data_IF_894732743064
#
_entry.id   IF_894732743064
#
_cell.length_a   1.000
_cell.length_b   1.000
_cell.length_c   1.000
_cell.angle_alpha   90.00
_cell.angle_beta   90.00
_cell.angle_gamma   90.00
#
_symmetry.space_group_name_H-M   'P 1'
#
loop_
_entity.id
_entity.type
_entity.pdbx_description
1 polymer ?
#
# COMPACT_ATOMS: atom_id res chain seq x y z
N UNK A 1 -19.68 -8.14 13.67
CA UNK A 1 -19.22 -9.68 13.88
C UNK A 1 -17.25 -9.51 13.66
N UNK A 2 -16.61 -10.66 13.73
CA UNK A 2 -15.70 -10.28 13.37
C UNK A 2 -15.82 -11.76 12.15
N UNK A 3 -15.42 -11.41 10.63
CA UNK A 3 -15.46 -12.51 9.77
C UNK A 3 -15.02 -13.59 10.25
N UNK A 4 -16.13 -14.22 10.18
CA UNK A 4 -15.10 -15.96 10.44
C UNK A 4 -14.24 -16.51 9.29
N UNK A 5 -12.88 -16.27 9.76
CA UNK A 5 -11.76 -17.61 9.34
C UNK A 5 -12.37 -18.21 8.00
N UNK A 6 -13.01 -19.28 8.86
CA UNK A 6 -13.67 -20.01 7.64
C UNK A 6 -14.50 -19.56 6.35
N UNK A 7 -15.34 -18.67 6.68
CA UNK A 7 -15.80 -17.78 5.95
C UNK A 7 -14.97 -17.11 4.69
N UNK A 8 -13.80 -16.54 5.33
CA UNK A 8 -12.92 -15.71 4.28
C UNK A 8 -11.86 -16.77 3.22
N UNK A 9 -11.61 -17.93 4.16
CA UNK A 9 -10.61 -19.45 3.59
C UNK A 9 -11.93 -19.86 2.26
N UNK A 10 -13.30 -20.03 2.81
CA UNK A 10 -13.64 -20.56 1.57
C UNK A 10 -14.38 -19.80 0.41
N UNK A 11 -13.86 -18.17 0.62
CA UNK A 11 -14.13 -17.32 -0.26
C UNK A 11 -12.79 -17.04 -1.28
N UNK A 12 -11.48 -17.43 -0.73
CA UNK A 12 -10.68 -17.03 -1.24
C UNK A 12 -10.29 -18.85 -2.13
N UNK A 13 -10.34 -19.37 -1.86
CA UNK A 13 -10.59 -20.95 -2.76
C UNK A 13 -11.60 -20.82 -3.83
N UNK A 14 -12.76 -20.12 -4.14
CA UNK A 14 -13.84 -19.54 -4.68
C UNK A 14 -13.01 -19.10 -5.52
N UNK A 15 -12.76 -17.90 -5.42
CA UNK A 15 -12.20 -16.88 -6.07
C UNK A 15 -10.50 -18.00 -6.87
N UNK A 16 -9.91 -18.36 -6.39
CA UNK A 16 -8.91 -18.76 -6.63
C UNK A 16 -9.05 -20.09 -7.96
N UNK A 17 -10.08 -21.17 -7.27
CA UNK A 17 -11.19 -22.19 -8.23
C UNK A 17 -11.92 -21.23 -9.65
N UNK A 18 -12.14 -19.94 -9.55
CA UNK A 18 -12.83 -19.70 -10.43
C UNK A 18 -11.57 -18.36 -11.37
N UNK A 19 -10.49 -18.62 -10.87
CA UNK A 19 -9.53 -17.84 -11.68
C UNK A 19 -9.24 -18.97 -12.84
N UNK A 20 -9.43 -18.65 -14.13
CA UNK A 20 -8.52 -19.19 -14.92
C UNK A 20 -7.11 -18.69 -15.19
N UNK A 21 -6.45 -19.78 -15.40
CA UNK A 21 -4.59 -19.76 -15.78
C UNK A 21 -4.42 -18.21 -16.65
N UNK A 22 -3.26 -18.40 -16.16
CA UNK A 22 -2.92 -16.61 -17.36
C UNK A 22 -1.54 -16.55 -17.17
N UNK A 23 -1.04 -16.30 -18.63
CA UNK A 23 0.70 -15.97 -19.11
C UNK A 23 1.63 -15.24 -17.34
N UNK A 24 0.48 -14.77 -16.24
CA UNK A 24 1.26 -13.64 -15.57
C UNK A 24 0.84 -13.93 -14.23
N UNK A 25 1.08 -14.10 -13.54
CA UNK A 25 0.73 -14.45 -12.21
C UNK A 25 -0.40 -13.18 -11.27
N UNK A 26 -1.26 -13.68 -11.15
CA UNK A 26 -2.70 -12.30 -10.74
C UNK A 26 -2.24 -12.14 -9.30
N UNK A 27 -2.86 -10.42 -9.08
CA UNK A 27 -2.64 -10.27 -7.87
C UNK A 27 -4.28 -10.51 -7.42
N UNK A 28 -3.97 -10.82 -6.05
CA UNK A 28 -5.77 -10.75 -5.24
C UNK A 28 -5.90 -9.71 -4.45
N UNK A 29 -7.10 -9.33 -4.64
CA UNK A 29 -7.40 -8.05 -4.54
C UNK A 29 -8.53 -8.11 -3.31
N UNK A 30 -8.91 -7.00 -2.38
CA UNK A 30 -9.67 -6.85 -1.24
C UNK A 30 -9.93 -5.53 -1.84
N UNK A 31 -11.71 -5.55 -1.89
CA UNK A 31 -12.68 -4.34 -2.56
C UNK A 31 -13.41 -4.49 -1.51
N UNK A 32 -13.84 -3.02 -0.72
CA UNK A 32 -15.00 -2.61 0.52
C UNK A 32 -15.25 -2.13 -0.01
N UNK A 33 -17.08 -2.30 0.34
CA UNK A 33 -17.91 -1.04 0.34
C UNK A 33 -18.19 -0.61 1.52
N UNK A 34 -18.02 0.64 1.47
CA UNK A 34 -18.21 1.62 3.10
C UNK A 34 -19.45 2.15 3.09
N UNK A 35 -20.45 1.96 4.19
CA UNK A 35 -21.68 2.49 4.22
C UNK A 35 -21.81 3.47 5.33
N UNK A 36 -22.58 4.30 5.03
CA UNK A 36 -22.70 5.62 6.46
C UNK A 36 -21.83 6.45 6.39
N UNK A 37 -21.06 6.88 5.47
CA UNK A 37 -19.30 7.29 5.86
C UNK A 37 -19.72 8.71 5.14
N UNK A 38 -19.46 10.16 5.43
CA UNK A 38 -19.24 11.06 4.73
C UNK A 38 -17.97 11.59 4.33
N UNK A 39 -18.07 11.55 3.10
CA UNK A 39 -16.87 11.98 2.60
C UNK A 39 -16.40 13.49 2.74
N UNK A 40 -17.27 14.23 3.10
CA UNK A 40 -16.86 15.97 2.92
C UNK A 40 -16.24 15.57 4.19
N UNK A 41 -16.55 14.98 5.32
CA UNK A 41 -16.09 14.99 7.21
C UNK A 41 -14.81 14.55 6.98
N UNK A 42 -13.85 14.84 7.92
CA UNK A 42 -12.42 14.48 8.09
C UNK A 42 -12.13 13.04 8.08
N UNK A 43 -13.54 12.37 8.61
CA UNK A 43 -13.60 10.56 8.58
C UNK A 43 -13.61 10.11 7.27
N UNK A 44 -14.43 10.68 6.32
CA UNK A 44 -14.53 10.08 4.98
C UNK A 44 -12.66 9.93 4.61
N UNK A 45 -11.82 11.41 4.87
CA UNK A 45 -10.83 11.11 4.62
C UNK A 45 -9.50 9.91 5.05
N UNK A 46 -9.81 8.72 4.82
CA UNK A 46 -8.83 7.68 5.51
C UNK A 46 -7.39 7.61 3.93
N UNK A 47 -5.90 7.91 4.70
CA UNK A 47 -5.34 7.46 4.20
C UNK A 47 -4.24 6.90 4.87
N UNK A 48 -3.99 5.29 4.95
CA UNK A 48 -3.47 4.65 6.15
C UNK A 48 -2.24 3.61 5.52
N UNK A 49 -0.97 3.31 5.78
CA UNK A 49 -0.01 2.25 5.70
C UNK A 49 -0.34 0.92 6.77
N UNK A 50 -0.67 0.26 6.10
CA UNK A 50 -0.74 -1.50 6.79
C UNK A 50 0.45 -2.43 6.43
N UNK A 51 1.18 -2.50 7.33
CA UNK A 51 1.99 -3.73 7.33
C UNK A 51 0.90 -4.86 7.51
N UNK A 52 1.38 -5.49 6.39
CA UNK A 52 1.35 -7.06 6.01
C UNK A 52 2.02 -8.28 6.43
N UNK A 53 1.43 -9.32 7.56
CA UNK A 53 2.02 -10.56 7.87
C UNK A 53 2.85 -10.32 6.82
N UNK A 54 2.22 -11.47 5.62
CA UNK A 54 3.19 -11.81 4.32
C UNK A 54 3.06 -11.06 3.67
N UNK A 55 4.44 -11.34 2.97
CA UNK A 55 4.76 -10.44 2.03
C UNK A 55 3.92 -10.84 0.50
N UNK A 56 3.36 -9.95 -0.17
CA UNK A 56 3.02 -9.99 -1.33
C UNK A 56 3.72 -10.26 -2.60
N UNK A 57 3.42 -11.35 -3.47
CA UNK A 57 4.50 -12.09 -4.23
C UNK A 57 5.15 -10.96 -5.08
N UNK A 58 4.90 -9.74 -5.15
CA UNK A 58 5.30 -8.28 -5.61
C UNK A 58 5.60 -7.41 -4.63
N UNK A 59 7.12 -7.58 -4.08
CA UNK A 59 7.65 -6.30 -3.21
C UNK A 59 7.02 -5.13 -3.56
N UNK A 60 7.10 -4.26 -3.58
CA UNK A 60 7.23 -2.67 -3.55
C UNK A 60 8.33 -1.97 -3.67
N UNK A 61 8.24 -1.35 -4.63
CA UNK A 61 9.63 -0.84 -4.99
C UNK A 61 9.76 0.77 -4.29
N UNK A 62 11.24 0.52 -3.71
CA UNK A 62 11.70 1.75 -2.54
C UNK A 62 12.42 3.11 -3.07
N UNK A 63 11.91 3.63 -3.45
CA UNK A 63 12.44 4.95 -3.71
C UNK A 63 13.38 5.68 -2.31
N UNK A 64 14.70 5.80 -1.73
CA UNK A 64 15.23 6.39 -0.43
C UNK A 64 16.20 7.89 -1.09
N UNK A 65 15.06 8.80 -0.55
CA UNK A 65 15.84 10.43 0.00
C UNK A 65 17.01 10.51 1.06
N UNK A 66 18.04 10.51 0.75
CA UNK A 66 18.74 10.43 1.95
C UNK A 66 20.36 11.06 1.61
N UNK A 67 21.11 11.60 2.35
CA UNK A 67 22.50 11.65 2.30
C UNK A 67 23.13 11.17 3.18
N UNK A 68 24.59 11.33 2.59
CA UNK A 68 25.92 10.50 3.49
C UNK A 68 25.74 9.37 3.82
N UNK A 69 26.08 8.90 5.25
CA UNK A 69 25.96 7.72 5.64
C UNK A 69 24.48 6.89 5.71
N UNK A 70 23.62 7.61 5.62
CA UNK A 70 22.16 6.66 5.61
C UNK A 70 21.68 6.52 4.23
N UNK A 71 22.35 7.09 3.31
CA UNK A 71 22.27 6.88 1.59
C UNK A 71 23.71 5.72 1.28
N UNK A 72 24.34 5.51 1.58
CA UNK A 72 25.26 4.81 1.74
C UNK A 72 24.60 3.42 2.34
N UNK A 73 23.77 3.06 3.50
CA UNK A 73 22.77 2.09 4.10
C UNK A 73 22.26 1.63 3.30
N UNK A 74 21.69 2.65 2.76
CA UNK A 74 20.22 2.69 2.02
C UNK A 74 20.26 1.84 0.35
N UNK A 75 21.69 2.00 -0.05
CA UNK A 75 22.26 1.41 -1.29
C UNK A 75 22.65 0.03 -1.00
N UNK A 76 23.40 -0.24 -0.01
CA UNK A 76 23.56 -1.52 0.87
C UNK A 76 22.16 -2.58 0.92
N UNK A 77 21.37 -1.96 1.59
CA UNK A 77 20.09 -2.75 1.90
C UNK A 77 19.17 -2.88 0.86
N UNK A 78 19.93 -2.65 -0.49
CA UNK A 78 18.65 -3.08 -1.28
C UNK A 78 17.40 -2.26 -1.85
N UNK A 79 17.94 -0.86 -1.93
CA UNK A 79 16.81 0.03 -2.08
C UNK A 79 16.53 0.27 -3.30
N UNK A 80 15.65 0.25 -3.88
CA UNK A 80 15.45 0.00 -5.62
C UNK A 80 16.30 1.13 -6.05
N UNK A 81 15.75 2.56 -5.22
CA UNK A 81 16.93 4.18 -5.98
C UNK A 81 16.86 4.52 -4.95
N UNK A 82 18.33 5.22 -4.61
CA UNK A 82 18.86 6.48 -3.95
C UNK A 82 18.61 7.74 -4.55
N UNK A 83 18.25 8.69 -3.49
CA UNK A 83 18.14 9.84 -4.67
C UNK A 83 18.73 11.06 -3.31
N UNK A 84 19.86 11.51 -3.57
CA UNK A 84 20.30 12.83 -2.82
C UNK A 84 20.50 14.00 -3.15
N UNK A 85 20.75 14.74 -2.15
CA UNK A 85 20.23 16.43 -1.78
C UNK A 85 20.10 16.63 -3.65
N UNK A 86 22.06 16.87 -4.40
CA UNK A 86 21.85 17.38 -5.91
C UNK A 86 21.27 16.74 -6.72
N UNK A 87 20.83 15.30 -6.90
CA UNK A 87 19.66 15.16 -7.94
C UNK A 87 18.65 15.74 -7.85
N UNK A 88 17.63 15.68 -6.36
CA UNK A 88 16.63 15.79 -6.01
C UNK A 88 15.86 17.54 -6.22
N UNK A 89 17.69 18.31 -6.34
CA UNK A 89 17.80 20.36 -6.44
C UNK A 89 17.43 19.85 -8.42
N UNK A 90 17.95 18.83 -9.19
CA UNK A 90 17.96 18.89 -10.92
C UNK A 90 17.00 18.03 -11.16
N UNK A 91 15.98 17.38 -10.48
CA UNK A 91 14.99 16.64 -10.79
C UNK A 91 13.83 17.95 -10.94
N UNK A 92 14.16 19.09 -9.46
CA UNK A 92 12.88 20.19 -9.49
C UNK A 92 12.33 20.68 -10.53
N UNK A 93 11.20 20.87 -10.93
CA UNK A 93 10.80 21.10 -12.46
C UNK A 93 10.50 20.27 -13.69
N UNK A 94 11.15 19.39 -13.19
CA UNK A 94 11.43 17.90 -14.02
C UNK A 94 10.30 17.54 -14.25
N UNK A 95 8.79 17.59 -14.02
CA UNK A 95 7.46 16.83 -14.71
C UNK A 95 7.73 15.57 -14.50
N UNK A 96 8.59 15.44 -15.74
CA UNK A 96 8.58 14.21 -16.65
C UNK A 96 9.09 13.43 -16.51
N UNK A 97 10.51 13.74 -15.57
CA UNK A 97 11.02 12.59 -15.10
C UNK A 97 10.36 12.45 -13.76
N UNK A 98 9.97 13.25 -12.71
CA UNK A 98 9.65 12.86 -11.41
C UNK A 98 7.87 12.25 -11.43
N UNK A 99 7.18 12.46 -12.61
CA UNK A 99 6.09 11.35 -13.19
C UNK A 99 6.89 9.78 -13.26
N UNK A 100 7.78 9.61 -14.10
CA UNK A 100 8.19 8.42 -14.12
C UNK A 100 8.65 7.91 -12.99
N UNK A 101 9.23 8.69 -12.35
CA UNK A 101 9.32 8.31 -10.56
C UNK A 101 8.29 7.51 -10.01
N UNK A 102 6.87 8.44 -9.83
CA UNK A 102 6.29 8.25 -8.87
C UNK A 102 5.38 7.03 -9.85
N UNK A 103 5.46 6.63 -11.29
CA UNK A 103 4.85 5.43 -11.72
C UNK A 103 5.92 4.51 -11.31
N UNK A 104 7.13 4.10 -11.15
CA UNK A 104 7.94 3.55 -11.14
C UNK A 104 8.42 3.21 -9.66
N UNK A 105 8.26 3.60 -8.80
CA UNK A 105 8.25 3.51 -7.32
C UNK A 105 7.02 3.42 -6.16
N UNK A 106 6.93 2.86 -5.57
CA UNK A 106 5.50 2.47 -4.46
C UNK A 106 5.84 3.15 -3.48
N UNK A 107 6.66 3.01 -2.74
CA UNK A 107 6.60 3.78 -1.69
C UNK A 107 8.59 4.77 -1.45
N UNK A 108 8.14 6.13 -1.11
CA UNK A 108 8.90 7.20 -0.78
C UNK A 108 9.40 6.76 0.25
N UNK A 109 10.38 6.90 0.76
CA UNK A 109 11.29 6.93 2.28
C UNK A 109 12.30 8.27 1.99
N UNK A 110 12.40 9.05 3.15
CA UNK A 110 13.08 10.37 3.44
C UNK A 110 13.52 10.71 4.61
N UNK A 111 15.17 11.02 4.26
CA UNK A 111 15.72 11.33 5.59
C UNK A 111 14.71 12.99 6.24
N UNK A 112 14.69 12.59 7.30
CA UNK A 112 13.72 13.87 8.09
C UNK A 112 14.32 15.35 8.04
N UNK A 113 15.27 16.04 7.37
CA UNK A 113 16.00 17.13 6.94
C UNK A 113 15.92 17.65 5.76
N UNK A 114 15.48 16.91 4.93
CA UNK A 114 15.16 16.57 3.02
C UNK A 114 13.92 16.72 3.25
N UNK A 115 12.85 16.27 3.59
CA UNK A 115 11.19 16.64 3.86
C UNK A 115 11.11 17.75 2.98
N UNK A 116 10.96 18.76 3.59
CA UNK A 116 11.11 20.41 3.13
C UNK A 116 11.50 20.68 1.80
N UNK A 117 12.87 19.82 1.08
CA UNK A 117 12.46 20.26 -0.47
C UNK A 117 12.31 18.98 -1.49
N UNK A 118 12.27 17.59 -0.38
CA UNK A 118 10.85 16.90 -1.25
C UNK A 118 9.93 16.79 -1.27
N UNK A 119 9.44 17.70 -0.20
CA UNK A 119 7.77 18.28 -0.34
C UNK A 119 7.80 19.36 -1.31
N UNK A 120 8.69 19.84 -1.59
CA UNK A 120 8.77 21.30 -2.61
C UNK A 120 8.72 20.72 -3.84
N UNK A 121 9.32 19.76 -4.13
CA UNK A 121 10.29 19.22 -5.55
C UNK A 121 8.83 18.52 -5.87
N UNK A 122 8.80 16.99 -5.51
CA UNK A 122 8.26 16.22 -5.48
C UNK A 122 6.30 16.01 -4.77
N UNK A 123 5.75 16.76 -4.21
CA UNK A 123 4.85 17.24 -3.35
C UNK A 123 3.48 16.92 -4.57
N UNK A 124 4.01 17.94 -6.15
CA UNK A 124 2.62 18.29 -6.87
C UNK A 124 2.47 17.21 -7.61
N UNK A 125 3.28 16.22 -7.80
CA UNK A 125 3.33 15.01 -8.76
C UNK A 125 2.97 13.45 -7.62
N UNK A 126 3.61 13.78 -6.11
CA UNK A 126 3.30 12.32 -5.53
C UNK A 126 1.88 12.42 -4.61
N UNK A 127 1.88 13.64 -4.38
CA UNK A 127 0.26 13.87 -3.67
C UNK A 127 -1.22 13.77 -4.30
N UNK A 128 -1.24 13.46 -5.54
CA UNK A 128 -2.36 13.38 -6.37
C UNK A 128 -2.47 12.09 -6.11
N UNK A 129 -1.03 11.31 -6.43
CA UNK A 129 -1.09 9.81 -6.33
C UNK A 129 -1.24 9.41 -5.40
N UNK A 130 -1.07 9.97 -4.11
CA UNK A 130 -1.47 9.26 -2.83
C UNK A 130 -0.02 8.33 -2.51
N UNK A 131 1.29 8.70 -2.93
CA UNK A 131 2.33 8.16 -2.29
C UNK A 131 3.49 9.22 -1.59
N UNK A 132 2.81 9.43 -0.61
CA UNK A 132 3.71 10.65 0.04
C UNK A 132 4.78 10.05 0.73
N UNK A 133 5.88 10.65 0.92
CA UNK A 133 7.38 10.18 1.36
C UNK A 133 7.10 10.09 3.05
N UNK A 134 7.52 9.30 3.65
CA UNK A 134 7.80 8.93 4.69
C UNK A 134 9.00 9.89 5.77
N UNK A 135 8.67 10.21 6.58
CA UNK A 135 9.75 10.92 7.21
C UNK A 135 10.72 9.79 7.99
N UNK A 136 12.11 9.83 8.02
CA UNK A 136 12.82 8.82 8.84
C UNK A 136 13.82 9.35 9.55
N UNK A 137 13.80 9.61 10.78
CA UNK A 137 15.33 9.98 11.19
C UNK A 137 16.28 9.63 11.01
N UNK A 138 17.09 10.49 10.91
CA UNK A 138 18.97 9.91 10.18
C UNK A 138 19.87 8.94 11.00
N UNK A 139 19.46 8.73 12.18
CA UNK A 139 20.11 7.51 12.53
C UNK A 139 19.01 6.16 12.91
N UNK A 140 18.34 5.98 12.20
CA UNK A 140 17.30 4.82 11.95
C UNK A 140 18.04 3.91 10.91
N UNK A 141 17.92 2.50 11.38
CA UNK A 141 17.87 1.66 10.78
C UNK A 141 17.18 1.67 9.68
N UNK A 142 18.33 1.64 8.35
CA UNK A 142 17.06 2.15 7.07
C UNK A 142 16.82 0.26 6.63
N UNK A 143 17.46 -0.16 6.94
CA UNK A 143 17.46 -1.75 6.49
C UNK A 143 15.98 -2.23 7.18
N UNK A 144 16.21 -2.50 7.99
CA UNK A 144 14.41 -2.76 8.92
C UNK A 144 13.25 -1.98 8.37
N UNK A 145 13.15 -0.22 8.20
CA UNK A 145 12.44 0.33 7.66
C UNK A 145 12.15 -0.20 6.31
N UNK A 146 13.10 -0.22 5.37
CA UNK A 146 13.00 -0.69 3.34
C UNK A 146 12.33 -2.11 3.62
N UNK A 147 12.78 -3.30 4.76
CA UNK A 147 12.08 -4.50 4.70
C UNK A 147 10.80 -4.29 5.10
N UNK A 148 10.04 -3.23 5.92
CA UNK A 148 8.95 -3.68 6.53
C UNK A 148 8.04 -2.99 5.63
N UNK A 149 8.32 -1.37 4.89
CA UNK A 149 7.93 -1.27 3.87
C UNK A 149 7.83 -1.81 2.70
N UNK A 150 8.39 -2.95 1.93
CA UNK A 150 8.06 -3.77 0.95
C UNK A 150 6.82 -4.65 1.48
N UNK A 151 6.53 -4.71 2.63
CA UNK A 151 5.45 -5.51 2.65
C UNK A 151 4.13 -4.67 2.99
N UNK A 152 4.51 -3.62 3.37
CA UNK A 152 3.25 -2.23 3.10
C UNK A 152 2.30 -2.27 2.18
N UNK A 153 0.73 -2.05 2.34
CA UNK A 153 -0.21 -1.24 1.37
C UNK A 153 -0.40 -0.31 1.73
N UNK A 154 -0.62 0.83 0.63
CA UNK A 154 -1.52 1.93 1.29
C UNK A 154 -3.43 1.96 0.85
N UNK A 155 -3.85 2.36 2.06
CA UNK A 155 -5.37 2.15 2.19
C UNK A 155 -5.74 3.67 1.84
N UNK A 156 -6.10 4.13 0.95
CA UNK A 156 -6.76 5.16 0.25
C UNK A 156 -7.94 5.41 0.22
N UNK A 157 -8.77 6.21 0.69
CA UNK A 157 -10.17 6.69 0.47
C UNK A 157 -10.01 7.81 -0.53
N UNK A 158 -10.59 8.59 -1.49
CA UNK A 158 -10.57 9.79 -2.15
C UNK A 158 -11.87 10.48 -2.06
N UNK A 159 -12.72 9.94 -3.07
CA UNK A 159 -14.30 9.97 -3.69
C UNK A 159 -15.39 9.65 -3.59
N UNK A 160 -15.05 7.97 -3.66
CA UNK A 160 -16.07 7.31 -3.43
C UNK A 160 -15.98 6.30 -1.93
N UNK A 161 -16.82 5.95 -1.03
CA UNK A 161 -16.82 5.30 -0.19
C UNK A 161 -16.33 3.51 0.04
N UNK A 162 -15.31 3.56 -0.91
CA UNK A 162 -14.93 2.15 -1.28
C UNK A 162 -13.59 2.13 -1.33
N UNK A 163 -12.88 1.14 -0.67
CA UNK A 163 -11.51 0.73 -0.75
C UNK A 163 -11.06 -0.11 -1.50
N UNK A 164 -10.26 -0.21 -1.98
CA UNK A 164 -9.28 -1.62 -2.88
C UNK A 164 -7.98 -1.22 -2.41
N UNK A 165 -7.80 -2.84 -1.95
CA UNK A 165 -5.60 -3.28 -1.74
C UNK A 165 -5.93 -3.98 -1.82
N UNK A 166 -4.48 -4.83 -2.67
CA UNK A 166 -3.73 -5.53 -2.90
C UNK A 166 -3.21 -6.36 -1.39
N UNK A 167 -3.58 -7.54 -1.50
CA UNK A 167 -3.32 -8.50 -0.58
C UNK A 167 -2.66 -9.71 -0.63
N UNK A 168 -2.29 -9.76 -1.88
CA UNK A 168 -1.34 -10.94 -2.17
C UNK A 168 -1.52 -11.46 -3.84
N UNK A 169 -0.88 -12.59 -4.41
CA UNK A 169 -0.73 -13.11 -5.23
C UNK A 169 -1.40 -14.27 -5.40
N UNK A 170 -1.98 -15.01 -6.15
CA UNK A 170 -2.44 -16.39 -6.28
C UNK A 170 -1.84 -17.29 -6.06
N UNK A 171 -0.66 -17.37 -6.24
CA UNK A 171 0.69 -18.37 -5.80
C UNK A 171 0.89 -18.36 -4.38
N UNK A 172 0.50 -17.61 -3.43
CA UNK A 172 0.58 -17.38 -2.05
C UNK A 172 -0.26 -18.28 -1.39
N UNK A 173 -0.57 -18.95 -0.18
CA UNK A 173 -1.26 -19.92 0.46
C UNK A 173 -2.50 -19.31 0.91
N UNK A 174 -3.64 -19.77 0.59
CA UNK A 174 -5.17 -19.44 1.24
C UNK A 174 -4.91 -19.17 2.68
N UNK A 175 -4.22 -19.33 3.91
CA UNK A 175 -4.01 -19.40 4.76
C UNK A 175 -3.56 -17.65 5.27
N UNK A 176 -2.48 -17.34 4.31
CA UNK A 176 -1.51 -16.51 4.66
C UNK A 176 -2.55 -15.35 3.71
N UNK A 177 -3.44 -14.99 3.11
CA UNK A 177 -3.98 -14.38 2.11
C UNK A 177 -5.05 -14.01 3.60
N UNK A 178 -5.67 -15.14 3.98
CA UNK A 178 -6.10 -14.82 5.09
C UNK A 178 -6.09 -13.57 6.11
N UNK A 179 -4.59 -14.21 6.64
CA UNK A 179 -4.33 -13.33 7.52
C UNK A 179 -3.64 -11.57 6.80
N UNK A 180 -3.78 -11.67 5.93
CA UNK A 180 -3.47 -10.67 5.00
C UNK A 180 -4.53 -9.59 5.19
N UNK A 181 -5.42 -10.19 4.63
CA UNK A 181 -7.13 -9.84 4.78
C UNK A 181 -7.61 -9.43 6.62
N UNK A 182 -7.00 -9.98 7.45
CA UNK A 182 -7.38 -9.73 8.73
C UNK A 182 -6.56 -8.66 9.31
N UNK A 183 -5.01 -8.44 8.80
CA UNK A 183 -4.28 -6.71 9.13
C UNK A 183 -5.60 -5.86 8.37
N UNK A 184 -5.50 -6.25 7.23
CA UNK A 184 -5.88 -4.60 6.35
C UNK A 184 -7.81 -4.42 7.36
N UNK A 185 -8.10 -5.32 8.10
CA UNK A 185 -9.87 -5.25 8.58
C UNK A 185 -9.49 -4.99 10.12
N UNK A 186 -8.20 -5.24 10.60
CA UNK A 186 -8.00 -4.57 11.84
C UNK A 186 -7.56 -3.26 12.25
N UNK A 187 -7.14 -2.56 10.96
CA UNK A 187 -5.97 -1.29 11.13
C UNK A 187 -7.74 -0.27 10.35
N UNK A 188 -8.82 -1.22 9.83
CA UNK A 188 -9.81 0.03 9.41
C UNK A 188 -10.69 -0.38 10.75
N UNK A 189 -11.19 -1.42 11.39
CA UNK A 189 -11.97 -1.18 12.44
C UNK A 189 -11.49 -0.32 13.17
N UNK A 190 -10.53 0.47 13.40
CA UNK A 190 -9.49 1.61 14.51
C UNK A 190 -9.80 2.79 13.82
N UNK A 191 -10.32 3.04 12.52
CA UNK A 191 -10.65 4.38 12.09
C UNK A 191 -11.88 4.35 11.65
N UNK A 192 -12.43 3.45 11.25
CA UNK A 192 -13.85 3.74 11.26
C UNK A 192 -15.03 3.61 12.36
N UNK A 193 -15.95 5.06 12.31
CA UNK A 193 -16.60 5.36 13.17
C UNK A 193 -17.40 3.82 14.48
N UNK A 194 -17.88 3.13 13.33
CA UNK A 194 -18.52 1.81 14.05
C UNK A 194 -17.92 0.72 13.26
N UNK A 195 -16.69 0.69 13.25
CA UNK A 195 -15.49 -0.37 13.03
C UNK A 195 -15.74 -1.39 11.67
N UNK A 196 -15.84 -2.54 12.14
CA UNK A 196 -16.14 -3.42 10.53
C UNK A 196 -18.16 -3.39 10.41
N UNK A 197 -18.44 -2.23 11.51
CA UNK A 197 -20.03 -2.66 11.32
C UNK A 197 -20.37 -1.40 9.57
N UNK A 198 -19.34 -0.66 9.80
CA UNK A 198 -19.22 0.61 8.61
C UNK A 198 -19.12 -0.67 7.02
N UNK A 199 -18.90 -1.73 7.06
CA UNK A 199 -18.39 -2.41 5.95
C UNK A 199 -20.19 -3.08 5.40
N UNK A 200 -20.33 -2.41 4.23
CA UNK A 200 -21.21 -2.90 3.63
C UNK A 200 -21.24 -4.46 3.00
N UNK A 201 -20.41 -4.52 1.89
CA UNK A 201 -20.04 -5.72 1.46
C UNK A 201 -18.58 -5.56 1.52
N UNK A 202 -18.01 -6.69 1.21
CA UNK A 202 -16.67 -7.38 0.97
C UNK A 202 -16.55 -8.20 -0.02
N UNK A 203 -15.77 -8.12 -1.22
CA UNK A 203 -15.67 -8.69 -2.15
C UNK A 203 -14.13 -9.10 -2.38
N UNK A 204 -13.62 -10.28 -2.61
CA UNK A 204 -11.99 -10.91 -2.98
C UNK A 204 -12.22 -11.31 -4.65
N UNK A 205 -11.27 -10.73 -5.19
CA UNK A 205 -10.97 -11.21 -6.42
C UNK A 205 -9.83 -11.36 -6.90
N UNK A 206 -9.08 -12.00 -8.12
CA UNK A 206 -8.09 -12.01 -9.02
C UNK A 206 -8.18 -11.08 -9.43
N UNK A 207 -6.85 -10.12 -10.27
CA UNK A 207 -6.75 -9.47 -11.22
C UNK A 207 -7.66 -9.64 -12.41
N UNK A 208 -8.05 -10.63 -13.01
CA UNK A 208 -8.94 -11.16 -14.49
C UNK A 208 -9.85 -11.85 -13.91
N UNK A 209 -10.30 -12.07 -12.85
CA UNK A 209 -11.10 -13.13 -12.10
C UNK A 209 -12.46 -12.18 -12.13
N UNK A 210 -13.64 -12.93 -11.83
CA UNK A 210 -15.01 -12.76 -11.04
C UNK A 210 -14.42 -12.22 -9.73
N UNK A 211 -15.23 -11.15 -8.89
CA UNK A 211 -15.45 -10.95 -7.75
C UNK A 211 -16.47 -12.08 -7.33
N UNK A 212 -15.43 -12.42 -5.87
CA UNK A 212 -17.23 -13.45 -4.70
C UNK A 212 -16.81 -12.26 -3.83
N UNK A 213 -18.21 -12.29 -3.64
CA UNK A 213 -18.75 -11.66 -2.51
C UNK A 213 -18.99 -12.16 -1.25
N UNK A 214 -18.24 -11.55 -0.06
CA UNK A 214 -18.13 -12.18 1.67
C UNK A 214 -18.94 -11.84 1.41
N UNK A 215 -19.83 -12.37 2.67
CA UNK A 215 -21.26 -11.65 3.77
C UNK A 215 -20.05 -11.73 4.91
N UNK A 216 -20.68 -10.67 5.60
CA UNK A 216 -20.02 -10.18 6.74
C UNK A 216 -20.48 -10.34 7.76
#
# INVERSE_FOLDING_TARGET
>A
MPLDKKTLLTAIKEVKSKSKERKFTQSVDLILDIKELDMKAPEGKIQQIVELPHVTGKPNKICVFATGDLAFKAKASSADIVIEKAEIERLTGKKKELRKLGNTYDVFITEAPLMSLVGRAFGPVLGPRGKLPIPVPPNVDIKEVIEKHRKTVSIRMRNQPIIQVQIGTEDMKDEELVDNIEAVLRVLDGKLKRGLKNIKFLFVKTSMGTPVKIKP
#
